data_IF_526463324052
#
_entry.id   IF_526463324052
#
_cell.length_a   1.000
_cell.length_b   1.000
_cell.length_c   1.000
_cell.angle_alpha   90.00
_cell.angle_beta   90.00
_cell.angle_gamma   90.00
#
_symmetry.space_group_name_H-M   'P 1'
#
loop_
_entity.id
_entity.type
_entity.pdbx_description
1 polymer ?
#
# COMPACT_ATOMS: atom_id res chain seq x y z
N UNK A 1 8.73 17.24 -8.87
CA UNK A 1 7.66 16.97 -8.00
C UNK A 1 6.24 17.94 -8.24
N UNK A 2 6.49 19.57 -8.24
CA UNK A 2 5.50 20.19 -8.46
C UNK A 2 4.47 20.30 -9.88
N UNK A 3 4.86 19.79 -10.89
CA UNK A 3 4.14 19.81 -12.16
C UNK A 3 3.36 18.28 -11.98
N UNK A 4 4.41 17.27 -11.20
CA UNK A 4 2.94 15.99 -10.60
C UNK A 4 1.80 16.40 -10.06
N UNK A 5 2.22 17.25 -8.60
CA UNK A 5 1.01 17.53 -7.81
C UNK A 5 0.34 18.50 -8.87
N UNK A 6 0.70 19.66 -9.60
CA UNK A 6 -0.16 20.26 -10.26
C UNK A 6 -0.95 19.78 -11.26
N UNK A 7 -0.77 18.23 -11.63
CA UNK A 7 -1.31 17.41 -13.03
C UNK A 7 -0.58 17.97 -14.25
N UNK A 8 0.01 18.59 -14.05
CA UNK A 8 1.02 18.90 -15.69
C UNK A 8 0.41 17.85 -16.61
N UNK A 9 0.05 18.35 -17.63
CA UNK A 9 -0.23 17.83 -19.01
C UNK A 9 1.02 16.80 -19.83
N UNK A 10 1.97 17.35 -19.37
CA UNK A 10 3.34 17.02 -19.97
C UNK A 10 3.56 15.48 -19.52
N UNK A 11 3.00 15.79 -18.30
CA UNK A 11 3.66 14.38 -17.21
C UNK A 11 2.33 13.13 -17.28
N UNK A 12 1.09 13.25 -17.95
CA UNK A 12 0.13 12.58 -18.19
C UNK A 12 0.66 11.34 -18.88
N UNK A 13 1.45 11.32 -19.50
CA UNK A 13 2.06 9.71 -20.10
C UNK A 13 2.76 8.99 -19.30
N UNK A 14 3.25 9.89 -18.12
CA UNK A 14 4.51 8.91 -17.06
C UNK A 14 3.76 8.47 -15.84
N UNK A 15 2.26 8.28 -15.76
CA UNK A 15 1.22 7.94 -14.64
C UNK A 15 -0.22 7.64 -15.52
N UNK A 16 -0.66 6.39 -14.45
CA UNK A 16 -1.90 5.82 -14.65
C UNK A 16 -3.25 6.35 -14.23
N UNK A 17 -3.18 7.22 -13.09
CA UNK A 17 -4.17 7.68 -12.49
C UNK A 17 -3.61 9.58 -11.96
N UNK A 18 -4.56 10.14 -11.57
CA UNK A 18 -4.97 11.27 -11.15
C UNK A 18 -4.16 11.41 -9.84
N UNK A 19 -3.87 11.92 -9.21
CA UNK A 19 -3.23 12.46 -7.97
C UNK A 19 -4.88 13.32 -7.06
N UNK A 20 -5.50 12.19 -7.33
CA UNK A 20 -7.17 12.63 -6.77
C UNK A 20 -7.87 11.34 -6.20
N UNK A 21 -9.50 10.93 -5.87
CA UNK A 21 -10.46 10.40 -5.37
C UNK A 21 -10.79 9.45 -6.17
N UNK A 22 -10.51 10.04 -7.58
CA UNK A 22 -11.15 9.02 -8.49
C UNK A 22 -9.88 8.35 -9.24
N UNK A 23 -8.93 8.59 -9.38
CA UNK A 23 -7.27 8.14 -9.40
C UNK A 23 -7.57 7.09 -8.56
N UNK A 24 -7.80 7.51 -7.16
CA UNK A 24 -7.59 5.92 -6.41
C UNK A 24 -9.30 5.06 -6.84
N UNK A 25 -10.33 5.77 -7.03
CA UNK A 25 -11.19 4.11 -7.65
C UNK A 25 -11.12 3.94 -8.64
N UNK A 26 -10.22 4.49 -10.28
CA UNK A 26 -9.45 3.66 -10.92
C UNK A 26 -8.71 2.79 -10.64
N UNK A 27 -7.73 3.20 -9.79
CA UNK A 27 -6.65 1.96 -9.48
C UNK A 27 -7.03 0.99 -8.91
N UNK A 28 -8.37 0.84 -7.83
CA UNK A 28 -8.93 0.09 -7.28
C UNK A 28 -9.50 -0.53 -8.32
N UNK A 29 -10.62 -0.09 -9.15
CA UNK A 29 -11.11 -1.29 -10.36
C UNK A 29 -10.20 -1.40 -11.12
N UNK A 30 -9.03 -1.10 -11.94
CA UNK A 30 -8.18 -1.73 -12.08
C UNK A 30 -6.99 -3.02 -11.11
N UNK A 31 -6.92 -2.88 -10.17
CA UNK A 31 -6.24 -3.96 -9.68
C UNK A 31 -7.51 -5.17 -9.06
N UNK A 32 -8.76 -4.99 -9.59
CA UNK A 32 -9.72 -6.18 -9.47
C UNK A 32 -9.74 -7.17 -10.06
N UNK A 33 -8.85 -6.58 -11.68
CA UNK A 33 -8.48 -7.18 -12.53
C UNK A 33 -7.37 -8.46 -12.59
N UNK A 34 -6.51 -7.79 -11.28
CA UNK A 34 -5.45 -8.86 -10.71
C UNK A 34 -6.46 -9.70 -10.20
N UNK A 35 -5.92 -11.53 -10.44
CA UNK A 35 -5.90 -12.19 -9.51
C UNK A 35 -4.60 -12.40 -8.62
N UNK A 36 -5.04 -12.11 -7.70
CA UNK A 36 -3.89 -12.09 -6.02
C UNK A 36 -4.70 -13.44 -5.55
N UNK A 37 -3.29 -14.43 -4.99
CA UNK A 37 -3.29 -15.14 -4.23
C UNK A 37 -3.80 -14.98 -2.67
N UNK A 38 -4.70 -14.23 -2.03
CA UNK A 38 -5.29 -13.85 -0.98
C UNK A 38 -4.70 -14.35 0.33
N UNK A 39 -5.43 -16.03 0.19
CA UNK A 39 -5.00 -16.70 0.83
C UNK A 39 -3.27 -17.03 1.53
N UNK A 40 -2.16 -17.78 0.42
CA UNK A 40 -1.37 -17.04 0.46
C UNK A 40 -1.00 -15.94 0.96
N UNK A 41 -1.44 -15.22 0.59
CA UNK A 41 -0.36 -13.94 0.78
C UNK A 41 -0.72 -13.82 2.86
N UNK A 42 -1.82 -13.94 3.43
CA UNK A 42 -2.01 -14.01 4.48
C UNK A 42 -1.44 -14.92 5.16
N UNK A 43 -1.43 -16.33 4.87
CA UNK A 43 -0.64 -17.15 5.06
C UNK A 43 0.59 -17.36 5.38
N UNK A 44 1.50 -16.64 4.46
CA UNK A 44 2.85 -16.49 4.61
C UNK A 44 3.06 -15.25 4.88
N UNK A 45 2.66 -14.20 5.47
CA UNK A 45 2.64 -12.62 6.31
C UNK A 45 2.55 -13.26 7.84
N UNK A 46 1.21 -14.32 8.08
CA UNK A 46 1.28 -15.16 9.49
C UNK A 46 2.33 -15.87 9.97
N UNK A 47 3.30 -16.50 8.68
CA UNK A 47 4.13 -17.51 9.01
C UNK A 47 5.31 -16.06 9.65
N UNK A 48 5.48 -15.87 8.42
CA UNK A 48 6.71 -14.54 8.62
C UNK A 48 6.71 -13.72 10.05
N UNK A 49 5.38 -13.61 10.69
CA UNK A 49 5.39 -12.29 11.66
C UNK A 49 5.22 -13.59 13.20
N UNK A 50 5.31 -14.78 12.93
CA UNK A 50 4.51 -15.57 14.42
C UNK A 50 5.08 -15.26 15.02
N UNK A 51 6.30 -15.19 15.20
CA UNK A 51 7.30 -14.39 16.57
C UNK A 51 6.79 -13.28 16.83
N UNK A 52 6.24 -12.57 16.38
CA UNK A 52 5.86 -11.39 16.47
C UNK A 52 4.41 -10.86 17.22
N UNK A 53 4.20 -10.09 18.39
CA UNK A 53 2.90 -10.14 18.92
C UNK A 53 2.15 -9.37 17.95
N UNK A 54 0.95 -9.57 17.78
CA UNK A 54 0.18 -8.70 17.15
C UNK A 54 -0.87 -7.80 18.37
N UNK A 55 -0.70 -6.60 18.12
CA UNK A 55 -2.15 -6.00 19.05
C UNK A 55 -3.38 -6.39 17.45
N UNK A 56 -4.27 -6.50 18.69
CA UNK A 56 -5.96 -6.39 17.76
C UNK A 56 -6.03 -5.73 16.71
N UNK A 57 -5.94 -4.51 16.17
CA UNK A 57 -5.16 -3.89 15.11
C UNK A 57 -4.89 -4.48 13.81
N UNK A 58 -3.86 -5.17 14.29
CA UNK A 58 -2.62 -5.77 13.27
C UNK A 58 -3.41 -7.01 12.61
N UNK A 59 -3.71 -8.09 13.91
CA UNK A 59 -4.29 -9.02 13.21
C UNK A 59 -5.74 -8.81 12.73
N UNK A 60 -7.01 -7.97 13.18
CA UNK A 60 -7.62 -7.48 12.27
C UNK A 60 -7.43 -7.34 10.71
N UNK A 61 -6.50 -6.03 10.41
CA UNK A 61 -5.90 -5.71 9.31
C UNK A 61 -5.50 -6.68 8.42
N UNK A 62 -5.14 -7.67 8.69
CA UNK A 62 -3.96 -9.17 7.97
C UNK A 62 -5.34 -10.26 7.78
N UNK A 63 -6.62 -10.05 8.51
CA UNK A 63 -7.67 -10.61 8.19
C UNK A 63 -8.57 -10.03 7.12
N UNK A 64 -8.38 -8.92 6.80
CA UNK A 64 -9.38 -8.21 6.15
C UNK A 64 -8.61 -8.33 4.66
N UNK A 65 -7.38 -8.99 4.90
CA UNK A 65 -6.46 -9.02 3.09
C UNK A 65 -7.46 -10.44 2.60
N UNK A 66 -8.07 -11.00 3.42
CA UNK A 66 -8.72 -12.30 2.72
C UNK A 66 -10.10 -11.87 1.88
N UNK A 67 -10.51 -10.14 2.17
CA UNK A 67 -11.89 -10.40 1.52
C UNK A 67 -11.17 -9.38 0.15
N UNK A 68 -11.83 -9.71 -0.82
CA UNK A 68 -11.63 -8.66 -2.48
C UNK A 68 -12.11 -7.28 -2.25
N UNK A 69 -12.55 -6.88 -1.27
CA UNK A 69 -13.10 -5.64 -1.41
C UNK A 69 -11.96 -4.69 -0.55
N UNK A 70 -10.67 -5.44 -0.34
CA UNK A 70 -9.37 -4.90 0.53
C UNK A 70 -8.45 -4.38 -0.33
N UNK A 71 -7.85 -3.35 -0.17
CA UNK A 71 -7.37 -2.66 -0.94
C UNK A 71 -6.29 -2.34 0.26
N UNK A 72 -5.11 -2.22 -0.37
CA UNK A 72 -3.73 -1.77 0.46
C UNK A 72 -2.74 -0.35 -0.45
N UNK A 73 -2.62 0.42 0.46
CA UNK A 73 -1.63 1.35 -0.07
C UNK A 73 -0.28 0.63 0.70
N UNK A 74 0.34 0.77 -0.39
CA UNK A 74 1.81 -0.15 -0.11
C UNK A 74 2.86 1.20 -0.42
N UNK A 75 3.60 1.82 -0.12
CA UNK A 75 5.01 2.31 0.49
C UNK A 75 6.29 1.06 0.73
N UNK A 76 7.49 1.40 -0.06
CA UNK A 76 8.49 0.77 0.96
C UNK A 76 10.05 1.82 1.24
N UNK A 77 10.84 1.43 2.24
CA UNK A 77 11.83 1.91 2.29
C UNK A 77 12.99 0.88 2.44
N UNK A 78 14.13 1.51 2.39
CA UNK A 78 15.21 0.38 2.63
C UNK A 78 15.90 0.10 4.16
N UNK A 79 15.98 -0.98 4.65
CA UNK A 79 15.93 -1.11 5.78
C UNK A 79 17.00 -0.04 6.50
N UNK A 80 16.83 0.50 7.64
CA UNK A 80 17.92 1.71 7.69
C UNK A 80 18.61 1.18 9.44
N UNK A 81 19.51 1.44 9.43
CA UNK A 81 19.39 0.83 11.10
C UNK A 81 19.21 2.06 11.89
N UNK A 82 18.98 2.51 13.00
CA UNK A 82 17.95 3.16 14.22
C UNK A 82 16.73 3.55 12.96
N UNK A 83 16.23 3.18 12.30
CA UNK A 83 14.33 3.44 11.51
C UNK A 83 15.20 4.24 10.65
N UNK A 84 16.75 5.00 10.49
CA UNK A 84 17.26 5.92 9.45
C UNK A 84 16.64 7.16 9.54
N UNK A 85 16.55 7.64 8.51
CA UNK A 85 16.14 9.60 8.20
C UNK A 85 14.46 10.02 8.81
N UNK A 86 14.12 10.73 9.57
CA UNK A 86 12.84 11.15 10.12
C UNK A 86 11.61 11.02 8.91
N UNK A 87 12.01 11.28 7.99
CA UNK A 87 10.93 11.05 6.29
C UNK A 87 10.23 9.46 6.54
N UNK A 88 11.08 8.50 7.33
CA UNK A 88 10.54 7.20 7.24
C UNK A 88 9.47 7.50 7.94
N UNK A 89 8.91 8.00 9.17
CA UNK A 89 8.18 7.55 10.15
C UNK A 89 7.03 8.71 9.43
N UNK A 90 7.30 9.78 8.92
CA UNK A 90 5.77 10.59 8.11
C UNK A 90 5.57 9.66 7.00
N UNK A 91 6.34 8.85 5.84
CA UNK A 91 5.78 7.81 4.70
C UNK A 91 5.07 6.93 5.65
N UNK A 92 4.72 6.30 7.04
CA UNK A 92 4.31 5.56 7.54
C UNK A 92 3.09 5.92 8.25
N UNK A 93 2.93 7.30 8.96
CA UNK A 93 1.91 8.10 9.44
C UNK A 93 0.95 8.32 8.24
N UNK A 94 1.33 8.48 6.95
CA UNK A 94 0.78 9.94 5.89
C UNK A 94 0.12 9.03 4.97
#
# INVERSE_FOLDING_TARGET
MSDYLSANEQLANFYNYPVNIDGIKAAITARQSFKTNRQLLVNELTNQYQNIPFSTKQSANLNSLLSNKTFTITTAHQPNIFTGPLYFIYKIIH
#
